data_IF_627539596723
#
_entry.id   IF_627539596723
#
_cell.length_a   1.000
_cell.length_b   1.000
_cell.length_c   1.000
_cell.angle_alpha   90.00
_cell.angle_beta   90.00
_cell.angle_gamma   90.00
#
_symmetry.space_group_name_H-M   'P 1'
#
loop_
_entity.id
_entity.type
_entity.pdbx_description
1 polymer ?
#
# COMPACT_ATOMS: atom_id res chain seq x y z
N UNK A 1 7.98 -14.12 -12.10
CA UNK A 1 9.13 -13.05 -11.45
C UNK A 1 8.13 -11.66 -11.81
N UNK A 2 7.47 -11.43 -12.67
CA UNK A 2 7.35 -10.25 -13.34
C UNK A 2 5.77 -9.72 -13.65
N UNK A 3 4.77 -9.52 -12.81
CA UNK A 3 3.80 -9.11 -13.56
C UNK A 3 3.80 -7.67 -13.42
N UNK A 4 3.93 -6.92 -14.45
CA UNK A 4 3.59 -5.38 -13.90
C UNK A 4 2.40 -5.59 -14.13
N UNK A 5 1.52 -4.54 -13.16
CA UNK A 5 0.03 -4.06 -13.30
C UNK A 5 0.39 -2.25 -13.97
N UNK A 6 -0.42 -2.05 -14.94
CA UNK A 6 -0.71 -1.02 -15.02
C UNK A 6 -2.49 -0.57 -14.81
N UNK A 7 -2.93 0.32 -13.75
CA UNK A 7 -4.05 0.14 -13.80
C UNK A 7 -4.66 1.58 -13.05
N UNK A 8 -5.33 2.14 -13.97
CA UNK A 8 -6.31 3.23 -13.43
C UNK A 8 -7.54 3.19 -13.12
N UNK A 9 -7.80 3.93 -12.05
CA UNK A 9 -8.89 4.34 -11.23
C UNK A 9 -9.22 5.44 -10.84
N UNK A 10 -9.88 6.46 -11.05
CA UNK A 10 -10.12 7.87 -10.45
C UNK A 10 -11.52 7.66 -9.76
N UNK A 11 -11.57 8.28 -8.35
CA UNK A 11 -12.94 8.04 -7.86
C UNK A 11 -13.84 9.61 -8.11
N UNK A 12 -12.80 10.79 -8.50
CA UNK A 12 -13.39 11.42 -8.90
C UNK A 12 -14.56 12.09 -9.96
N UNK A 13 -13.56 11.32 -11.45
CA UNK A 13 -14.06 11.24 -12.27
C UNK A 13 -15.22 9.86 -12.41
N UNK A 14 -15.15 8.62 -11.58
CA UNK A 14 -16.33 7.94 -11.10
C UNK A 14 -17.62 8.62 -11.11
N UNK A 15 -17.54 9.13 -9.76
CA UNK A 15 -18.73 9.74 -9.19
C UNK A 15 -19.09 11.23 -9.93
N UNK A 16 -18.45 11.57 -10.86
CA UNK A 16 -18.73 12.77 -11.70
C UNK A 16 -19.61 11.92 -12.97
N UNK A 17 -19.33 10.64 -13.56
CA UNK A 17 -19.97 10.29 -15.00
C UNK A 17 -21.15 9.68 -14.28
N UNK A 18 -21.37 9.20 -12.37
CA UNK A 18 -22.41 8.82 -12.22
C UNK A 18 -23.55 9.46 -10.87
N UNK A 19 -23.10 10.58 -11.66
CA UNK A 19 -24.24 11.75 -10.20
C UNK A 19 -25.33 11.40 -10.53
N UNK A 20 -26.05 10.90 -11.68
CA UNK A 20 -27.40 10.38 -11.39
C UNK A 20 -27.78 8.96 -10.56
N UNK A 21 -26.52 8.40 -10.54
CA UNK A 21 -26.84 7.04 -10.10
C UNK A 21 -27.68 7.31 -8.58
N UNK A 22 -28.78 6.44 -8.09
CA UNK A 22 -29.10 6.42 -6.77
C UNK A 22 -27.80 5.83 -5.56
N UNK A 23 -26.98 5.45 -6.03
CA UNK A 23 -25.88 5.35 -5.11
C UNK A 23 -25.11 6.70 -4.40
N UNK A 24 -25.48 7.51 -5.33
CA UNK A 24 -24.84 8.77 -5.51
C UNK A 24 -25.05 9.46 -4.03
N UNK A 25 -26.10 9.34 -3.17
CA UNK A 25 -26.64 9.88 -2.18
C UNK A 25 -26.22 9.59 -1.04
N UNK A 26 -25.01 8.41 -0.90
CA UNK A 26 -24.16 9.13 0.41
C UNK A 26 -22.78 8.58 -0.07
N UNK A 27 -21.70 9.02 0.14
CA UNK A 27 -20.58 9.26 0.14
C UNK A 27 -19.87 8.32 0.60
N UNK A 28 -20.36 7.54 2.15
CA UNK A 28 -19.91 6.69 2.44
C UNK A 28 -20.72 4.95 1.72
N UNK A 29 -21.56 5.04 0.94
CA UNK A 29 -22.30 3.69 0.00
C UNK A 29 -21.11 3.30 -0.77
N UNK A 30 -20.08 3.79 -1.30
CA UNK A 30 -19.21 3.87 -2.25
C UNK A 30 -17.79 3.04 -2.33
N UNK A 31 -17.47 1.94 -2.81
CA UNK A 31 -16.12 1.49 -2.52
C UNK A 31 -15.03 2.69 -2.92
N UNK A 32 -14.33 3.17 -1.73
CA UNK A 32 -13.40 4.62 -2.23
C UNK A 32 -14.29 5.63 -1.47
N UNK A 33 -15.23 5.74 -1.10
CA UNK A 33 -16.86 6.64 -0.63
C UNK A 33 -15.34 7.71 0.50
N UNK A 34 -14.48 6.97 0.89
CA UNK A 34 -13.96 8.22 1.88
C UNK A 34 -12.22 8.59 1.70
N UNK A 35 -12.21 7.88 0.28
CA UNK A 35 -10.92 8.60 -0.19
C UNK A 35 -10.87 9.01 -2.16
N UNK A 36 -11.82 9.55 -2.43
CA UNK A 36 -12.34 9.95 -3.84
C UNK A 36 -10.71 10.37 -4.54
N UNK A 37 -9.66 11.20 -4.11
CA UNK A 37 -8.92 11.18 -5.21
C UNK A 37 -7.55 9.90 -4.97
N UNK A 38 -7.93 8.95 -4.70
CA UNK A 38 -7.38 7.58 -5.40
C UNK A 38 -7.30 7.28 -6.73
N UNK A 39 -6.12 7.36 -7.37
CA UNK A 39 -6.17 6.84 -8.34
C UNK A 39 -4.55 6.57 -8.58
N UNK A 40 -5.33 4.84 -9.33
CA UNK A 40 -4.30 4.20 -9.53
C UNK A 40 -3.37 3.80 -11.28
N UNK A 41 -2.71 5.15 -11.22
CA UNK A 41 -2.22 5.11 -12.82
C UNK A 41 -0.45 4.60 -12.90
N UNK A 42 -0.58 3.99 -12.00
CA UNK A 42 1.55 3.87 -11.96
C UNK A 42 1.26 2.15 -12.48
N UNK A 43 2.58 2.05 -12.63
CA UNK A 43 3.29 0.31 -12.68
C UNK A 43 3.61 0.09 -11.34
N UNK A 44 2.82 -0.92 -10.88
CA UNK A 44 2.76 -1.50 -9.95
C UNK A 44 3.10 -2.86 -9.76
N UNK A 45 4.52 -3.12 -8.97
CA UNK A 45 4.46 -4.98 -9.10
C UNK A 45 3.57 -5.69 -8.52
N UNK A 46 3.03 -6.47 -8.95
CA UNK A 46 2.07 -7.62 -8.23
C UNK A 46 2.76 -8.94 -8.80
N UNK A 47 1.83 -10.11 -7.67
CA UNK A 47 2.29 -11.44 -8.10
C UNK A 47 1.75 -12.19 -9.23
N UNK A 48 0.39 -11.58 -10.07
CA UNK A 48 0.14 -11.99 -11.22
C UNK A 48 -1.00 -10.94 -11.73
N UNK A 49 -1.06 -10.72 -13.07
CA UNK A 49 -1.48 -9.34 -13.75
C UNK A 49 -2.89 -10.26 -13.94
N UNK A 50 -3.50 -11.58 -13.63
CA UNK A 50 -4.48 -12.44 -14.13
C UNK A 50 -5.46 -12.97 -12.85
N UNK A 51 -4.98 -12.82 -11.82
CA UNK A 51 -5.51 -13.20 -10.43
C UNK A 51 -5.20 -11.97 -9.67
N UNK A 52 -4.56 -10.85 -10.12
CA UNK A 52 -4.27 -9.58 -9.08
C UNK A 52 -4.48 -8.55 -9.70
N UNK A 53 -5.69 -8.01 -10.79
CA UNK A 53 -5.92 -7.10 -11.84
C UNK A 53 -6.34 -5.63 -10.78
N UNK A 54 -5.55 -5.70 -9.47
CA UNK A 54 -5.44 -4.41 -8.43
C UNK A 54 -4.15 -4.94 -7.44
N UNK A 55 -3.79 -3.85 -7.09
CA UNK A 55 -3.18 -3.72 -6.10
C UNK A 55 -3.38 -4.29 -4.84
N UNK A 56 -1.89 -5.12 -4.10
CA UNK A 56 -2.08 -5.33 -2.92
C UNK A 56 -0.58 -4.84 -2.71
N UNK A 57 -0.77 -4.05 -1.12
CA UNK A 57 -0.16 -3.39 -0.36
C UNK A 57 0.99 -4.21 0.24
N UNK A 58 0.66 -4.91 0.49
CA UNK A 58 2.25 -6.02 1.86
C UNK A 58 2.57 -6.98 0.59
N UNK A 59 1.89 -6.99 -0.86
CA UNK A 59 3.07 -8.20 -1.81
C UNK A 59 3.75 -7.29 -2.61
N UNK A 60 3.31 -5.74 -2.91
CA UNK A 60 4.26 -4.65 -3.54
C UNK A 60 5.37 -4.82 -2.17
N UNK A 61 5.44 -4.25 -1.36
CA UNK A 61 6.34 -4.06 0.14
C UNK A 61 7.08 -5.28 -0.09
N UNK A 62 6.40 -6.78 0.01
CA UNK A 62 7.82 -7.61 0.04
C UNK A 62 8.44 -8.28 -1.32
N UNK A 63 7.69 -7.38 -2.58
CA UNK A 63 8.36 -7.51 -4.56
C UNK A 63 9.71 -6.53 -3.89
N UNK A 64 9.43 -5.69 -3.19
CA UNK A 64 10.66 -4.79 -3.65
C UNK A 64 11.78 -5.58 -2.96
N UNK A 65 12.07 -6.52 -2.11
CA UNK A 65 13.10 -7.16 -1.65
C UNK A 65 13.60 -8.05 -2.28
N UNK A 66 13.28 -8.93 -2.99
CA UNK A 66 13.91 -9.51 -4.32
C UNK A 66 14.31 -8.58 -5.52
N UNK A 67 13.41 -7.82 -5.50
CA UNK A 67 13.80 -6.46 -6.90
C UNK A 67 14.80 -5.71 -6.46
N UNK A 68 15.18 -5.02 -4.89
CA UNK A 68 16.12 -4.77 -4.59
C UNK A 68 17.64 -4.90 -4.63
N UNK A 69 17.25 -6.59 -4.94
CA UNK A 69 18.76 -7.25 -4.99
C UNK A 69 19.48 -6.77 -6.46
N UNK A 70 18.24 -7.08 -7.69
CA UNK A 70 18.36 -6.86 -9.15
C UNK A 70 18.82 -5.43 -9.50
N UNK A 71 17.70 -4.07 -9.11
CA UNK A 71 16.97 -2.83 -9.18
C UNK A 71 16.80 -2.17 -7.93
N UNK A 72 17.89 -1.99 -7.26
CA UNK A 72 17.63 -1.23 -5.74
C UNK A 72 16.82 0.35 -6.29
N UNK A 73 17.42 0.79 -7.13
CA UNK A 73 16.18 2.07 -7.54
C UNK A 73 15.07 1.71 -7.81
N UNK A 74 14.91 1.05 -9.19
CA UNK A 74 13.41 0.62 -9.18
C UNK A 74 12.63 0.16 -7.94
N UNK A 75 13.41 -0.95 -6.91
CA UNK A 75 12.66 -1.41 -5.96
C UNK A 75 12.01 -0.21 -4.91
N UNK A 76 13.38 0.55 -4.64
CA UNK A 76 12.78 2.12 -3.71
C UNK A 76 12.05 3.27 -4.15
N UNK A 77 11.91 2.79 -5.68
CA UNK A 77 10.15 3.72 -6.73
C UNK A 77 9.56 3.00 -6.43
N UNK A 78 9.31 1.87 -6.25
CA UNK A 78 8.30 0.99 -5.65
C UNK A 78 7.66 1.09 -4.51
N UNK A 79 8.69 1.20 -3.60
CA UNK A 79 7.98 1.27 -2.53
C UNK A 79 7.43 2.70 -1.87
N UNK A 80 8.58 3.63 -2.60
CA UNK A 80 7.77 5.10 -2.58
C UNK A 80 6.43 5.35 -3.01
N UNK A 81 5.90 4.58 -3.76
CA UNK A 81 4.82 4.61 -4.75
C UNK A 81 3.67 5.00 -3.55
N UNK A 82 3.47 3.06 -2.56
CA UNK A 82 2.78 3.22 -1.88
C UNK A 82 2.88 4.34 -0.46
N UNK A 83 3.50 5.44 -0.71
CA UNK A 83 3.77 6.71 0.31
C UNK A 83 3.31 7.15 -0.03
N UNK A 84 2.77 7.44 -0.99
CA UNK A 84 2.44 9.03 -1.70
C UNK A 84 1.33 9.31 -1.39
N UNK A 85 0.70 10.21 -1.43
CA UNK A 85 -1.11 10.54 -1.40
C UNK A 85 -1.77 9.75 -1.91
N UNK A 86 -1.70 9.55 -3.23
CA UNK A 86 -2.40 8.73 -3.65
C UNK A 86 -2.81 7.50 -3.07
N UNK A 87 -1.92 6.69 -2.70
CA UNK A 87 -2.39 5.40 -1.86
C UNK A 87 -1.81 5.19 -0.41
N UNK A 88 -1.30 6.35 0.35
CA UNK A 88 -1.39 6.71 1.50
C UNK A 88 -2.21 7.33 2.09
N UNK A 89 -3.40 6.85 2.71
CA UNK A 89 -4.55 8.04 3.02
C UNK A 89 -3.72 8.70 3.82
N UNK A 90 -4.64 10.22 3.86
CA UNK A 90 -4.01 11.18 4.84
C UNK A 90 -4.69 10.92 6.47
N UNK A 91 -5.12 9.97 6.99
CA UNK A 91 -5.16 9.74 8.34
C UNK A 91 -3.59 8.48 8.71
N UNK A 92 -2.97 8.78 7.66
CA UNK A 92 -2.02 7.11 8.03
C UNK A 92 -1.96 5.98 7.68
N UNK A 93 -3.50 5.56 7.09
CA UNK A 93 -4.01 4.37 6.38
C UNK A 93 -2.95 3.82 4.74
N UNK A 94 -2.20 2.47 4.93
CA UNK A 94 -2.16 2.19 3.84
C UNK A 94 -3.28 0.92 3.52
N UNK A 95 -4.24 1.23 3.20
CA UNK A 95 -5.15 -0.04 2.45
C UNK A 95 -4.58 -1.13 2.21
N UNK A 96 -5.31 -2.27 2.56
CA UNK A 96 -4.76 -3.90 1.99
C UNK A 96 -4.50 -3.73 0.62
N UNK A 97 -5.54 -3.27 -0.38
CA UNK A 97 -5.72 -3.50 -1.74
C UNK A 97 -6.80 -2.11 -1.91
N UNK A 98 -7.01 -2.05 -3.14
CA UNK A 98 -7.72 -0.79 -3.52
C UNK A 98 -9.29 -1.00 -2.70
N UNK A 99 -10.10 -0.11 -3.19
CA UNK A 99 -11.58 -0.22 -2.65
C UNK A 99 -12.05 -0.62 -1.15
N UNK A 100 -11.18 -1.24 -0.70
CA UNK A 100 -11.10 -1.91 0.91
C UNK A 100 -10.60 -1.09 1.95
N UNK A 101 -10.68 -0.08 2.25
CA UNK A 101 -10.24 0.57 3.54
C UNK A 101 -10.85 0.36 5.05
N UNK A 102 -11.88 -1.47 4.71
CA UNK A 102 -11.68 -1.54 5.96
C UNK A 102 -10.51 -2.32 6.43
N UNK A 103 -9.97 -3.33 5.54
CA UNK A 103 -9.00 -3.90 5.81
C UNK A 103 -7.61 -3.08 5.69
N UNK A 104 -6.32 -3.80 6.27
CA UNK A 104 -4.98 -3.69 6.35
C UNK A 104 -4.47 -5.20 5.77
N UNK A 105 -3.04 -4.38 5.92
CA UNK A 105 -2.38 -6.05 5.63
C UNK A 105 -1.15 -5.50 7.06
N UNK A 106 -0.44 -6.97 7.43
CA UNK A 106 0.54 -6.13 8.10
C UNK A 106 1.61 -5.31 7.81
N UNK A 107 2.29 -4.43 8.84
CA UNK A 107 2.73 -3.09 7.93
C UNK A 107 4.33 -3.25 7.19
N UNK A 108 4.37 -4.02 6.62
CA UNK A 108 5.99 -4.92 5.76
C UNK A 108 6.91 -3.34 5.56
N UNK A 109 5.84 -2.35 5.31
CA UNK A 109 6.90 -1.49 4.47
C UNK A 109 8.11 -0.51 5.24
N UNK A 110 7.96 -1.06 6.67
CA UNK A 110 9.01 -0.71 7.57
C UNK A 110 10.30 -1.52 7.44
N UNK A 111 10.09 -2.70 7.05
CA UNK A 111 11.24 -3.89 6.73
C UNK A 111 11.65 -3.65 5.71
N UNK A 112 10.48 -3.14 4.53
CA UNK A 112 11.15 -3.34 3.34
C UNK A 112 11.98 -2.08 3.14
N UNK A 113 11.57 -1.46 3.67
CA UNK A 113 12.80 0.29 3.57
C UNK A 113 14.13 0.12 4.21
N UNK A 114 14.06 -0.54 5.54
CA UNK A 114 15.33 -1.15 6.04
C UNK A 114 15.85 -1.92 5.16
N UNK A 115 15.50 -3.05 4.70
CA UNK A 115 15.73 -4.03 3.66
C UNK A 115 16.77 -3.39 2.35
N UNK A 116 16.21 -2.84 1.71
CA UNK A 116 15.92 -2.25 0.45
C UNK A 116 18.18 -0.94 0.64
N UNK A 117 17.63 -0.71 1.77
CA UNK A 117 19.19 0.39 2.42
C UNK A 117 20.02 -0.55 2.38
N UNK A 118 19.88 -1.69 3.48
CA UNK A 118 20.91 -2.47 3.71
C UNK A 118 21.45 -3.39 2.56
N UNK A 119 20.78 -3.64 1.96
CA UNK A 119 21.05 -4.07 0.23
C UNK A 119 21.81 -3.16 -0.33
N UNK A 120 21.16 -1.95 -0.86
CA UNK A 120 22.04 -1.16 -1.53
C UNK A 120 23.24 -0.99 -0.84
N UNK A 121 23.62 -0.45 0.53
CA UNK A 121 25.14 -0.25 1.19
C UNK A 121 25.72 -1.73 0.95
N UNK A 122 25.13 -3.03 1.46
CA UNK A 122 26.02 -4.20 0.96
C UNK A 122 26.50 -4.11 -0.77
N UNK A 123 25.61 -3.76 -1.69
CA UNK A 123 25.74 -4.32 -3.03
C UNK A 123 26.75 -3.22 -3.85
N UNK A 124 26.52 -1.83 -3.48
CA UNK A 124 26.80 -0.25 -4.58
C UNK A 124 27.99 0.68 -2.98
N UNK A 125 27.80 0.00 -1.43
CA UNK A 125 28.48 1.03 -0.63
C UNK A 125 27.84 2.36 -0.54
N UNK A 126 26.09 2.78 -0.96
CA UNK A 126 25.85 3.81 -1.04
C UNK A 126 24.96 3.96 0.12
N UNK A 127 25.03 4.90 0.13
CA UNK A 127 23.57 5.11 1.82
C UNK A 127 22.97 6.05 2.03
N UNK A 128 21.97 6.09 1.40
CA UNK A 128 20.67 6.39 0.77
C UNK A 128 19.99 7.18 1.79
N UNK A 129 20.41 8.33 2.81
CA UNK A 129 19.84 8.99 4.08
C UNK A 129 18.50 10.03 3.43
N UNK A 130 18.27 10.41 2.34
CA UNK A 130 17.21 11.06 1.98
C UNK A 130 16.06 9.78 1.74
N UNK A 131 16.32 8.94 0.86
CA UNK A 131 15.64 8.08 1.10
C UNK A 131 15.03 7.61 2.47
N UNK A 132 16.34 7.37 3.45
CA UNK A 132 15.31 7.13 4.39
C UNK A 132 14.69 7.76 5.38
N UNK A 133 14.97 9.25 4.95
CA UNK A 133 14.49 10.48 5.32
C UNK A 133 12.89 10.73 5.30
N UNK A 134 13.14 10.53 4.11
CA UNK A 134 11.63 11.00 3.22
C UNK A 134 10.50 9.37 3.54
N UNK A 135 11.09 7.78 3.46
CA UNK A 135 10.18 7.17 3.88
C UNK A 135 9.92 7.03 5.26
N UNK A 136 11.02 7.47 6.41
CA UNK A 136 10.47 7.34 7.73
C UNK A 136 9.58 8.35 8.17
N UNK A 137 9.30 9.57 7.45
CA UNK A 137 8.23 10.35 8.19
C UNK A 137 6.63 10.41 7.62
N UNK A 138 6.76 9.26 6.26
CA UNK A 138 5.85 8.79 5.79
C UNK A 138 5.06 7.32 7.04
N UNK A 139 6.05 6.55 7.01
CA UNK A 139 6.48 5.15 7.94
C UNK A 139 5.61 5.66 9.31
N UNK A 140 6.18 6.97 10.19
CA UNK A 140 5.62 7.53 11.36
C UNK A 140 4.25 8.07 11.23
N UNK A 141 3.69 8.47 10.40
CA UNK A 141 2.13 8.39 9.94
C UNK A 141 1.17 7.12 10.00
N UNK A 142 1.94 6.18 9.37
CA UNK A 142 1.31 5.26 9.37
C UNK A 142 1.34 4.41 10.63
N UNK A 143 2.67 4.12 11.36
CA UNK A 143 2.87 3.77 12.56
C UNK A 143 2.01 4.24 13.95
N UNK A 144 1.63 5.75 13.62
CA UNK A 144 0.73 6.67 14.70
C UNK A 144 -1.01 5.82 14.27
N UNK A 145 -1.37 5.64 12.77
CA UNK A 145 -2.57 5.34 12.08
C UNK A 145 -2.47 3.79 12.96
N UNK A 146 -1.83 3.00 12.92
CA UNK A 146 -1.76 1.68 13.72
C UNK A 146 -2.28 1.47 15.44
N UNK A 147 -1.56 2.45 15.86
CA UNK A 147 -1.04 2.79 17.34
C UNK A 147 -2.78 2.87 18.20
N UNK A 148 -3.07 4.39 17.40
CA UNK A 148 -4.25 5.05 17.66
C UNK A 148 -5.46 3.86 16.97
N UNK A 149 -5.44 3.07 16.16
CA UNK A 149 -6.78 2.66 15.64
C UNK A 149 -7.39 1.59 15.23
N UNK A 150 -5.73 0.64 15.42
CA UNK A 150 -5.54 -0.98 15.49
C UNK A 150 -5.46 -1.42 16.87
N UNK A 151 -4.96 -0.93 18.01
CA UNK A 151 -4.78 -0.89 19.02
C UNK A 151 -5.80 -1.17 20.22
N UNK A 152 -7.07 -2.11 20.05
CA UNK A 152 -7.97 -1.67 21.10
C UNK A 152 -7.98 -1.80 22.04
N UNK A 153 -6.95 -2.29 22.86
CA UNK A 153 -6.79 -2.32 24.63
C UNK A 153 -5.49 -1.79 24.98
N UNK A 154 -4.86 -1.29 24.20
CA UNK A 154 -4.01 -0.09 24.65
C UNK A 154 -2.53 -0.94 24.91
N UNK A 155 -2.47 -2.23 24.24
CA UNK A 155 -1.28 -3.36 24.47
C UNK A 155 -0.30 -4.11 23.62
N UNK A 156 -0.03 -2.73 22.78
CA UNK A 156 0.35 -3.51 21.57
C UNK A 156 0.33 -4.48 21.08
N UNK A 157 -1.12 -5.02 20.76
CA UNK A 157 -1.42 -6.46 20.16
C UNK A 157 -2.70 -5.34 19.07
N UNK A 158 -2.13 -5.23 17.55
CA UNK A 158 -2.67 -4.70 16.42
C UNK A 158 -3.97 -5.44 16.21
N UNK A 159 -5.08 -5.43 16.11
CA UNK A 159 -5.92 -6.51 15.10
C UNK A 159 -6.14 -5.85 13.35
N UNK A 160 -5.26 -7.26 13.22
CA UNK A 160 -5.06 -7.22 11.46
C UNK A 160 -6.47 -7.18 10.88
N UNK A 161 -6.48 -7.16 9.83
CA UNK A 161 -6.86 -7.57 8.77
C UNK A 161 -6.75 -8.64 7.39
N UNK A 162 -6.71 -8.39 6.95
CA UNK A 162 -6.28 -9.53 5.46
C UNK A 162 -5.27 -10.02 5.53
N UNK A 163 -4.76 -11.39 5.88
CA UNK A 163 -3.60 -12.30 5.81
C UNK A 163 -3.52 -12.86 4.74
N UNK A 164 -4.44 -12.43 3.96
CA UNK A 164 -3.75 -13.56 2.27
C UNK A 164 -4.30 -15.03 2.48
N UNK A 165 -4.95 -15.23 3.50
CA UNK A 165 -5.00 -16.53 3.77
C UNK A 165 -6.48 -17.32 3.14
N UNK A 166 -6.34 -17.12 1.74
CA UNK A 166 -7.86 -17.18 0.96
C UNK A 166 -8.30 -18.75 0.87
N UNK A 167 -7.38 -19.97 0.64
CA UNK A 167 -7.94 -21.04 1.16
C UNK A 167 -7.76 -21.73 2.39
N UNK A 168 -7.43 -21.16 3.22
CA UNK A 168 -7.30 -21.93 4.86
C UNK A 168 -8.80 -21.93 5.36
N UNK A 169 -9.46 -22.61 4.49
CA UNK A 169 -11.28 -22.80 5.10
C UNK A 169 -11.52 -23.60 6.28
N UNK A 170 -10.80 -22.99 7.83
CA UNK A 170 -10.07 -23.74 8.86
C UNK A 170 -11.28 -23.00 10.09
N UNK A 171 -11.83 -22.36 10.02
CA UNK A 171 -12.49 -21.64 11.13
C UNK A 171 -14.05 -21.19 11.12
#
# INVERSE_FOLDING_TARGET
LWSKQYYCWDGDAWLEEHRAHPLHRGHRTFRNGEWFHMINNDIISMPDKWEYPWYAAWDLAFHTLPIGIVDPDFAKDQLKLMLRWRYLHPNGQIPAYEWNFSDVNPPVHAFATLFLHRTEQALRGENDVEFLKGTFNKLLLNFNWWVNRKDRFGKNVFEGGFLGLDNIGVF
#
